data_IF_385903853944
#
_entry.id   IF_385903853944
#
_cell.length_a   1.000
_cell.length_b   1.000
_cell.length_c   1.000
_cell.angle_alpha   90.00
_cell.angle_beta   90.00
_cell.angle_gamma   90.00
#
_symmetry.space_group_name_H-M   'P 1'
#
loop_
_entity.id
_entity.type
_entity.pdbx_description
1 polymer ?
#
# COMPACT_ATOMS: atom_id res chain seq x y z
N UNK A 1 18.19 -10.93 -65.73
CA UNK A 1 17.97 -12.30 -64.92
C UNK A 1 17.59 -11.56 -63.03
N UNK A 2 16.65 -11.49 -63.04
CA UNK A 2 15.90 -11.09 -61.75
C UNK A 2 16.44 -12.03 -60.87
N UNK A 3 17.50 -11.74 -60.19
CA UNK A 3 17.18 -12.78 -58.34
C UNK A 3 15.92 -13.00 -57.53
N UNK A 4 15.01 -13.63 -57.59
CA UNK A 4 14.55 -13.90 -56.36
C UNK A 4 14.65 -14.10 -55.28
N UNK A 5 14.23 -12.98 -54.14
CA UNK A 5 14.63 -13.13 -52.88
C UNK A 5 14.38 -14.87 -52.36
N UNK A 6 15.15 -15.17 -51.59
CA UNK A 6 15.33 -16.75 -51.01
C UNK A 6 14.07 -16.41 -50.19
N UNK A 7 12.63 -16.27 -49.74
CA UNK A 7 12.02 -16.23 -48.38
C UNK A 7 12.93 -17.34 -47.38
N UNK A 8 13.30 -16.94 -45.90
CA UNK A 8 13.59 -17.76 -45.00
C UNK A 8 12.36 -18.12 -44.27
N UNK A 9 12.49 -20.17 -45.04
CA UNK A 9 11.69 -20.71 -43.52
C UNK A 9 11.53 -20.32 -42.24
N UNK A 10 9.91 -21.08 -41.56
CA UNK A 10 10.12 -20.49 -40.58
C UNK A 10 11.03 -21.04 -39.60
N UNK A 11 11.54 -22.07 -40.03
CA UNK A 11 12.74 -23.19 -39.40
C UNK A 11 13.84 -22.49 -39.35
N UNK A 12 14.49 -22.14 -40.44
CA UNK A 12 15.77 -21.50 -40.96
C UNK A 12 15.55 -19.79 -39.91
N UNK A 13 14.62 -19.08 -39.76
CA UNK A 13 14.03 -18.04 -38.83
C UNK A 13 14.59 -18.05 -37.40
N UNK A 14 13.72 -19.44 -37.54
CA UNK A 14 14.15 -19.69 -35.83
C UNK A 14 15.46 -20.40 -35.33
N UNK A 15 15.73 -20.86 -36.25
CA UNK A 15 17.50 -21.74 -36.13
C UNK A 15 18.52 -20.27 -35.83
N UNK A 16 17.97 -19.42 -37.03
CA UNK A 16 18.54 -17.70 -37.07
C UNK A 16 18.66 -16.86 -35.64
N UNK A 17 17.89 -17.41 -35.08
CA UNK A 17 17.14 -16.60 -33.94
C UNK A 17 17.71 -17.32 -32.85
N UNK A 18 17.82 -18.45 -32.60
CA UNK A 18 18.84 -19.20 -31.66
C UNK A 18 20.36 -19.06 -31.71
N UNK A 19 20.51 -19.04 -32.74
CA UNK A 19 22.31 -18.76 -33.10
C UNK A 19 22.80 -17.20 -32.49
N UNK A 20 21.71 -16.36 -32.89
CA UNK A 20 21.81 -14.97 -32.38
C UNK A 20 21.95 -14.48 -30.97
N UNK A 21 20.81 -15.54 -30.42
CA UNK A 21 20.58 -15.43 -29.07
C UNK A 21 22.13 -16.19 -28.23
N UNK A 22 22.19 -16.96 -28.45
CA UNK A 22 23.34 -18.03 -27.84
C UNK A 22 25.13 -16.88 -28.38
N UNK A 23 25.01 -16.85 -29.47
CA UNK A 23 26.00 -15.50 -29.28
C UNK A 23 26.12 -14.13 -28.67
N UNK A 24 24.72 -13.55 -28.53
CA UNK A 24 24.63 -12.58 -27.38
C UNK A 24 24.81 -12.97 -25.92
N UNK A 25 24.22 -14.12 -25.56
CA UNK A 25 24.74 -14.59 -24.30
C UNK A 25 26.31 -15.02 -24.58
N UNK A 26 26.75 -15.28 -25.17
CA UNK A 26 28.28 -15.73 -24.83
C UNK A 26 28.90 -14.35 -25.49
N UNK A 27 28.57 -13.18 -25.57
CA UNK A 27 29.40 -11.93 -25.71
C UNK A 27 29.90 -11.64 -24.77
N UNK A 28 31.03 -10.60 -24.41
CA UNK A 28 31.28 -9.86 -23.23
C UNK A 28 29.95 -9.18 -22.26
N UNK A 29 29.15 -8.27 -23.20
CA UNK A 29 28.12 -7.71 -23.24
C UNK A 29 26.68 -8.79 -22.05
N UNK A 30 26.75 -9.68 -23.28
CA UNK A 30 25.43 -10.65 -22.62
C UNK A 30 26.02 -11.25 -21.23
N UNK A 31 27.19 -11.30 -21.12
CA UNK A 31 27.87 -11.75 -19.70
C UNK A 31 27.26 -10.39 -18.84
N UNK A 32 27.94 -9.43 -18.58
CA UNK A 32 27.72 -8.05 -17.93
C UNK A 32 26.27 -8.08 -17.96
N UNK A 33 25.26 -8.00 -18.57
CA UNK A 33 23.88 -7.97 -18.05
C UNK A 33 23.22 -9.11 -17.43
N UNK A 34 24.14 -10.48 -17.44
CA UNK A 34 23.50 -11.56 -17.21
C UNK A 34 24.41 -11.06 -15.64
N UNK A 35 25.27 -10.83 -15.20
CA UNK A 35 26.06 -10.42 -13.68
C UNK A 35 25.23 -9.80 -13.14
N UNK A 36 25.04 -8.26 -13.87
CA UNK A 36 24.06 -7.34 -13.30
C UNK A 36 22.45 -7.59 -12.86
N UNK A 37 21.86 -8.33 -13.65
CA UNK A 37 20.59 -9.15 -13.24
C UNK A 37 20.63 -10.12 -12.30
N UNK A 38 21.73 -10.68 -11.88
CA UNK A 38 21.58 -11.67 -10.88
C UNK A 38 22.25 -10.95 -9.63
N UNK A 39 23.03 -10.03 -9.70
CA UNK A 39 23.18 -9.07 -8.62
C UNK A 39 21.86 -8.46 -8.13
N UNK A 40 21.01 -8.04 -9.37
CA UNK A 40 20.08 -7.05 -9.07
C UNK A 40 18.72 -8.15 -8.13
N UNK A 41 18.84 -9.33 -8.79
CA UNK A 41 17.92 -10.86 -8.40
C UNK A 41 18.82 -11.10 -6.46
N UNK A 42 19.99 -11.14 -6.40
CA UNK A 42 20.45 -11.03 -5.18
C UNK A 42 20.22 -9.99 -4.07
N UNK A 43 20.41 -8.99 -4.63
CA UNK A 43 19.82 -7.48 -3.84
C UNK A 43 18.58 -7.26 -3.45
N UNK A 44 17.59 -8.22 -4.11
CA UNK A 44 16.10 -8.02 -4.04
C UNK A 44 15.49 -9.33 -3.21
N UNK A 45 16.52 -10.23 -2.67
CA UNK A 45 16.44 -11.75 -2.12
C UNK A 45 16.94 -11.14 -0.85
N UNK A 46 17.94 -10.34 -0.72
CA UNK A 46 18.36 -9.90 0.74
C UNK A 46 18.30 -9.10 1.19
N UNK A 47 17.28 -7.98 0.81
CA UNK A 47 16.56 -7.05 1.27
C UNK A 47 14.85 -8.03 1.98
N UNK A 48 14.85 -8.85 0.77
CA UNK A 48 13.66 -9.75 1.32
C UNK A 48 13.29 -10.22 2.98
N UNK A 49 15.08 -11.23 2.38
CA UNK A 49 15.23 -11.93 3.87
C UNK A 49 15.64 -11.15 4.84
N UNK A 50 16.35 -10.15 4.96
CA UNK A 50 16.19 -8.40 6.15
C UNK A 50 14.41 -8.32 6.33
N UNK A 51 13.67 -8.65 6.03
CA UNK A 51 12.66 -8.15 6.36
C UNK A 51 11.64 -9.76 7.25
N UNK A 52 12.15 -10.85 6.40
CA UNK A 52 11.12 -11.88 6.64
C UNK A 52 11.63 -12.84 8.37
N UNK A 53 12.87 -12.10 8.80
CA UNK A 53 13.52 -12.29 10.37
C UNK A 53 12.61 -11.34 11.20
N UNK A 54 12.36 -10.27 10.71
CA UNK A 54 11.77 -9.10 11.87
C UNK A 54 10.27 -9.91 12.24
N UNK A 55 10.21 -11.04 12.87
CA UNK A 55 9.61 -11.75 14.14
C UNK A 55 7.79 -11.28 13.95
N UNK A 56 7.73 -11.58 12.90
CA UNK A 56 6.04 -11.29 12.36
C UNK A 56 5.73 -9.77 12.80
N UNK A 57 6.32 -8.67 12.91
CA UNK A 57 6.02 -7.89 13.83
C UNK A 57 4.87 -7.50 14.15
N UNK A 58 4.65 -7.68 15.76
CA UNK A 58 3.55 -7.95 16.63
C UNK A 58 3.05 -6.64 16.64
N UNK A 59 1.76 -6.03 15.95
CA UNK A 59 1.70 -5.27 16.09
C UNK A 59 0.79 -4.61 17.54
N UNK A 60 1.97 -3.80 18.03
CA UNK A 60 1.36 -3.32 19.66
C UNK A 60 0.15 -3.95 19.74
N UNK A 61 -0.63 -4.34 21.17
CA UNK A 61 -1.69 -4.54 21.23
C UNK A 61 -2.47 -3.66 21.55
N UNK A 62 -3.93 -3.31 20.99
CA UNK A 62 -4.65 -1.99 21.02
C UNK A 62 -4.23 -1.43 22.39
N UNK A 63 -4.03 -0.20 22.49
CA UNK A 63 -3.71 0.71 23.74
C UNK A 63 -5.15 0.68 24.67
N UNK A 64 -5.14 0.46 25.43
CA UNK A 64 -6.25 0.75 26.61
C UNK A 64 -7.44 1.29 26.53
N UNK A 65 -6.72 2.72 26.39
CA UNK A 65 -7.35 3.82 26.29
C UNK A 65 -8.37 3.69 24.81
N UNK A 66 -7.76 3.30 24.14
CA UNK A 66 -8.22 3.21 22.72
C UNK A 66 -9.59 2.40 22.66
N UNK A 67 -9.56 1.03 23.21
CA UNK A 67 -10.23 0.23 23.65
C UNK A 67 -11.41 0.82 24.46
N UNK A 68 -11.31 2.23 25.13
CA UNK A 68 -12.11 2.65 26.32
C UNK A 68 -12.90 4.12 25.26
N UNK A 69 -12.37 4.50 24.49
CA UNK A 69 -13.03 4.81 23.24
C UNK A 69 -13.53 4.38 22.18
N UNK A 70 -13.05 3.33 21.97
CA UNK A 70 -13.84 2.83 21.21
C UNK A 70 -15.15 2.25 21.72
N UNK A 71 -15.42 1.59 23.23
CA UNK A 71 -16.87 1.52 23.60
C UNK A 71 -17.51 3.02 23.81
N UNK A 72 -17.24 3.82 23.63
CA UNK A 72 -17.82 5.05 24.05
C UNK A 72 -18.87 5.17 22.95
N UNK A 73 -20.61 5.44 22.90
CA UNK A 73 -21.22 5.71 21.79
C UNK A 73 -20.87 7.14 20.80
N UNK A 74 -21.47 6.92 19.72
CA UNK A 74 -20.66 8.19 19.02
C UNK A 74 -21.84 9.06 19.08
N UNK A 75 -21.32 10.03 19.30
CA UNK A 75 -21.65 11.19 20.02
C UNK A 75 -23.13 11.83 18.40
N UNK A 76 -24.27 10.68 18.44
CA UNK A 76 -25.30 11.17 17.34
C UNK A 76 -26.27 12.35 17.48
N UNK A 77 -26.06 12.95 18.73
CA UNK A 77 -26.75 14.05 19.60
C UNK A 77 -26.25 15.13 19.40
N UNK A 78 -24.80 15.24 18.77
CA UNK A 78 -23.61 16.76 18.78
C UNK A 78 -24.21 17.03 17.42
N UNK A 79 -24.58 18.59 17.55
CA UNK A 79 -24.34 19.49 16.09
C UNK A 79 -23.51 19.24 14.97
N UNK A 80 -22.15 18.91 15.46
CA UNK A 80 -21.38 19.17 15.10
C UNK A 80 -20.98 17.82 14.05
N UNK A 81 -21.08 16.49 15.00
CA UNK A 81 -21.46 15.39 14.23
C UNK A 81 -22.33 14.93 13.22
N UNK A 82 -23.58 15.41 13.42
CA UNK A 82 -24.40 15.67 12.36
C UNK A 82 -24.46 16.50 11.34
N UNK A 83 -23.46 17.69 11.44
CA UNK A 83 -23.19 18.43 10.49
C UNK A 83 -22.26 17.97 9.33
N UNK A 84 -20.80 16.93 10.43
CA UNK A 84 -20.20 16.42 9.61
C UNK A 84 -20.79 15.03 8.75
N UNK A 85 -21.59 14.52 9.50
CA UNK A 85 -22.29 13.33 8.64
C UNK A 85 -23.14 14.13 7.07
N UNK A 86 -24.01 15.36 7.49
CA UNK A 86 -25.34 15.95 6.55
C UNK A 86 -24.40 16.64 5.74
N UNK A 87 -23.11 16.99 5.99
CA UNK A 87 -22.01 17.86 5.17
C UNK A 87 -21.54 17.23 4.06
N UNK A 88 -21.78 17.03 2.73
CA UNK A 88 -21.31 16.68 1.54
C UNK A 88 -19.99 17.71 1.28
N UNK A 89 -19.76 19.01 1.44
CA UNK A 89 -19.14 20.07 1.39
C UNK A 89 -18.28 20.18 2.76
N UNK A 90 -18.29 19.57 3.82
CA UNK A 90 -17.51 19.23 4.62
C UNK A 90 -16.13 18.28 4.09
N UNK A 91 -16.36 17.26 3.31
CA UNK A 91 -15.45 16.05 2.10
C UNK A 91 -15.44 17.08 1.03
N UNK A 92 -15.61 18.05 0.77
CA UNK A 92 -14.74 18.86 -0.50
C UNK A 92 -13.41 18.75 -0.52
N UNK A 93 -13.20 17.27 -1.12
CA UNK A 93 -11.81 16.98 -1.55
C UNK A 93 -11.44 18.13 -2.96
N UNK A 94 -11.87 18.87 -3.05
CA UNK A 94 -11.46 19.86 -4.58
C UNK A 94 -10.96 20.44 -4.15
N UNK A 95 -10.44 20.88 -2.98
CA UNK A 95 -9.29 21.84 -2.41
C UNK A 95 -8.20 20.98 -1.44
N UNK A 96 -8.45 19.32 -2.14
CA UNK A 96 -7.01 18.35 -1.44
C UNK A 96 -6.04 18.89 -2.96
N UNK A 97 -5.27 19.63 -2.65
CA UNK A 97 -4.31 19.46 -3.97
C UNK A 97 -3.72 18.56 -4.82
N UNK A 98 -4.66 18.13 -5.99
CA UNK A 98 -4.32 17.29 -6.52
C UNK A 98 -3.07 17.63 -7.22
N UNK A 99 -2.08 16.91 -7.65
CA UNK A 99 -1.06 16.37 -8.10
C UNK A 99 -1.58 17.33 -10.03
N UNK A 100 -0.59 18.52 -9.79
CA UNK A 100 -0.32 19.47 -11.43
C UNK A 100 -0.03 18.39 -12.53
N UNK A 101 0.16 17.32 -11.96
CA UNK A 101 1.16 16.17 -13.09
C UNK A 101 0.79 14.95 -12.57
N UNK A 102 -0.16 14.26 -13.04
CA UNK A 102 -0.14 12.49 -12.70
C UNK A 102 1.25 11.90 -12.23
N UNK A 103 1.45 11.42 -11.63
CA UNK A 103 2.26 10.24 -10.91
C UNK A 103 2.48 9.51 -12.52
N UNK A 104 4.37 9.67 -12.60
CA UNK A 104 4.89 9.01 -13.80
C UNK A 104 4.79 7.36 -13.56
N UNK A 105 3.32 6.87 -12.91
CA UNK A 105 3.34 5.49 -13.00
C UNK A 105 2.67 4.91 -13.92
N UNK A 106 2.87 4.07 -14.83
CA UNK A 106 2.09 3.74 -15.92
C UNK A 106 1.00 2.87 -14.94
N UNK A 107 -0.44 3.34 -15.31
CA UNK A 107 -1.71 2.50 -15.24
C UNK A 107 -1.22 1.33 -15.68
N UNK A 108 -0.84 0.35 -15.16
CA UNK A 108 -0.81 -0.86 -15.48
C UNK A 108 -2.27 -1.29 -15.67
N UNK A 109 -2.96 -1.12 -16.73
CA UNK A 109 -3.97 -1.46 -17.25
C UNK A 109 -3.69 -3.07 -17.87
N UNK A 110 -3.73 -3.77 -16.68
CA UNK A 110 -3.20 -5.62 -16.68
C UNK A 110 -4.82 -5.69 -17.16
N UNK A 111 -5.49 -5.89 -18.38
CA UNK A 111 -5.93 -7.16 -18.95
C UNK A 111 -5.28 -8.21 -18.28
N UNK A 112 -5.40 -8.63 -17.28
CA UNK A 112 -4.86 -10.51 -16.86
C UNK A 112 -5.92 -10.92 -17.90
N UNK A 113 -4.93 -12.01 -18.25
CA UNK A 113 -5.27 -13.36 -18.87
C UNK A 113 -5.52 -14.10 -18.31
N UNK A 114 -7.31 -14.34 -17.98
CA UNK A 114 -7.93 -15.21 -17.11
C UNK A 114 -7.07 -16.73 -16.73
N UNK A 115 -6.44 -17.38 -17.58
CA UNK A 115 -5.73 -18.21 -17.47
C UNK A 115 -4.61 -18.51 -16.88
N UNK A 116 -4.26 -17.29 -16.51
CA UNK A 116 -2.38 -17.53 -16.04
C UNK A 116 -2.63 -17.15 -14.20
N UNK A 117 -3.89 -17.72 -13.60
CA UNK A 117 -4.02 -17.36 -12.08
C UNK A 117 -4.29 -18.80 -11.32
N UNK A 118 -3.35 -19.63 -11.45
CA UNK A 118 -2.96 -20.89 -11.09
C UNK A 118 -1.93 -21.32 -10.07
N UNK A 119 -0.70 -19.87 -9.97
CA UNK A 119 -0.16 -20.19 -9.20
C UNK A 119 0.49 -18.51 -8.13
N UNK A 120 -0.73 -17.87 -8.30
CA UNK A 120 -0.27 -16.58 -7.63
C UNK A 120 -1.02 -16.02 -6.33
N UNK A 121 -2.11 -17.20 -6.13
CA UNK A 121 -3.20 -16.98 -4.92
C UNK A 121 -2.59 -16.20 -3.58
N UNK A 122 -1.51 -17.16 -3.31
CA UNK A 122 -0.86 -17.14 -1.92
C UNK A 122 -0.27 -15.77 -1.73
N UNK A 123 0.38 -15.39 -3.30
CA UNK A 123 1.40 -14.00 -3.08
C UNK A 123 0.50 -13.01 -2.70
N UNK A 124 -0.13 -12.67 -3.24
CA UNK A 124 -1.50 -11.95 -3.38
C UNK A 124 -2.05 -11.07 -2.04
N UNK A 125 -2.36 -13.02 -1.24
CA UNK A 125 -2.75 -12.26 0.07
C UNK A 125 -1.76 -11.52 1.23
N UNK A 126 -0.60 -12.10 0.86
CA UNK A 126 0.56 -11.70 2.07
C UNK A 126 0.89 -10.01 1.88
N UNK A 127 0.90 -9.70 0.41
CA UNK A 127 1.17 -8.38 0.24
C UNK A 127 -0.17 -7.48 0.28
N UNK A 128 -1.57 -8.12 0.61
CA UNK A 128 -2.59 -6.95 0.62
C UNK A 128 -2.68 -7.53 2.69
N UNK A 129 -2.10 -8.52 3.40
CA UNK A 129 -2.07 -8.07 4.63
C UNK A 129 -0.33 -7.05 4.95
N UNK A 130 0.54 -7.00 4.50
CA UNK A 130 1.28 -6.50 4.20
C UNK A 130 0.72 -4.48 4.53
N UNK A 131 0.37 -4.61 3.25
CA UNK A 131 -0.56 -3.44 3.22
C UNK A 131 -1.31 -2.64 4.30
N UNK A 132 -2.43 -3.81 4.62
CA UNK A 132 -3.16 -3.36 5.63
C UNK A 132 -2.13 -3.03 6.84
N UNK A 133 -1.24 -3.65 7.27
CA UNK A 133 -0.10 -3.55 8.12
C UNK A 133 0.33 -2.20 8.16
N UNK A 134 0.67 -1.76 7.04
CA UNK A 134 1.52 -0.71 7.20
C UNK A 134 0.37 0.70 7.57
N UNK A 135 -0.86 0.40 6.59
CA UNK A 135 -1.96 1.67 7.38
C UNK A 135 -2.46 1.63 8.74
N UNK A 136 -2.51 0.34 8.95
CA UNK A 136 -2.47 0.31 10.88
C UNK A 136 -2.09 1.09 11.67
N UNK A 137 -0.75 1.14 11.19
CA UNK A 137 0.69 1.54 11.85
C UNK A 137 0.91 2.96 11.73
N UNK A 138 0.44 3.55 10.50
CA UNK A 138 0.24 4.69 10.06
C UNK A 138 -0.72 5.76 10.24
N UNK A 139 -1.95 5.55 11.14
CA UNK A 139 -3.00 5.55 11.75
C UNK A 139 -2.47 5.31 13.19
N UNK A 140 -2.16 4.02 13.82
CA UNK A 140 -1.26 4.62 15.23
C UNK A 140 -0.54 5.59 15.39
N UNK A 141 0.18 5.99 14.36
CA UNK A 141 1.21 7.29 14.53
C UNK A 141 0.60 8.58 14.78
N UNK A 142 -0.88 8.47 13.89
CA UNK A 142 -1.67 9.57 13.92
C UNK A 142 -2.55 9.52 15.18
N UNK A 143 -2.71 8.70 15.46
CA UNK A 143 -3.48 8.44 17.31
C UNK A 143 -2.51 9.04 17.95
N UNK A 144 -1.02 8.70 18.43
CA UNK A 144 -0.46 8.96 18.98
C UNK A 144 0.03 10.65 18.46
N UNK A 145 0.22 11.07 17.81
CA UNK A 145 0.43 12.31 17.29
C UNK A 145 -1.14 13.30 17.93
N UNK A 146 -2.21 13.36 17.33
CA UNK A 146 -3.41 13.76 18.11
C UNK A 146 -3.68 13.57 19.19
N UNK A 147 -3.25 12.50 20.18
CA UNK A 147 -3.45 12.21 21.53
C UNK A 147 -2.91 13.34 22.49
N UNK A 148 -1.40 13.39 22.04
CA UNK A 148 -0.31 14.17 22.66
C UNK A 148 -0.96 15.65 22.16
N UNK A 149 -1.32 16.06 20.94
CA UNK A 149 -1.82 17.67 20.77
C UNK A 149 -3.23 17.93 22.07
N UNK A 150 -3.88 16.82 22.47
CA UNK A 150 -4.96 17.03 23.37
C UNK A 150 -4.40 17.18 24.75
N UNK A 151 -3.52 16.34 25.46
CA UNK A 151 -2.14 16.63 26.39
C UNK A 151 -1.92 17.55 26.72
N UNK A 152 -1.19 18.11 25.86
CA UNK A 152 -0.23 19.29 25.43
C UNK A 152 -1.18 20.50 25.53
N UNK A 153 -2.30 20.66 25.89
CA UNK A 153 -3.51 21.13 26.17
C UNK A 153 -3.41 22.60 24.53
N UNK A 154 -2.93 22.33 23.62
CA UNK A 154 -2.94 23.24 22.67
C UNK A 154 -4.49 23.65 22.59
N UNK A 155 -5.39 23.08 22.68
CA UNK A 155 -6.76 23.28 22.65
C UNK A 155 -7.52 23.29 24.13
N UNK A 156 -7.91 24.20 24.73
CA UNK A 156 -8.59 23.93 26.06
C UNK A 156 -9.85 23.95 26.03
N UNK A 157 -10.63 23.16 26.48
CA UNK A 157 -12.28 23.17 26.52
C UNK A 157 -12.92 24.31 27.07
N UNK A 158 -12.45 25.58 27.31
CA UNK A 158 -13.01 26.82 27.86
C UNK A 158 -13.01 27.81 27.17
N UNK A 159 -11.82 27.65 26.58
CA UNK A 159 -11.67 28.51 25.07
C UNK A 159 -11.99 28.12 23.60
N UNK A 160 -11.46 26.56 23.56
CA UNK A 160 -11.84 26.13 22.28
C UNK A 160 -12.77 25.03 22.17
N UNK A 161 -13.78 25.29 22.39
CA UNK A 161 -14.99 23.66 23.02
C UNK A 161 -14.90 23.26 21.41
N UNK A 162 -15.09 23.66 20.56
CA UNK A 162 -15.15 23.43 19.41
C UNK A 162 -14.17 22.69 18.68
N UNK A 163 -12.73 22.92 18.61
CA UNK A 163 -11.68 22.25 18.16
C UNK A 163 -11.34 21.51 19.17
N UNK A 164 -11.41 21.35 20.67
CA UNK A 164 -11.40 20.39 21.52
C UNK A 164 -12.27 19.03 21.07
N UNK A 165 -13.31 19.00 21.01
CA UNK A 165 -14.67 18.33 20.27
C UNK A 165 -14.74 17.48 19.28
N UNK A 166 -13.69 18.73 18.03
CA UNK A 166 -13.37 17.91 16.98
C UNK A 166 -12.40 16.82 16.91
N UNK A 167 -11.18 17.27 18.20
CA UNK A 167 -10.31 16.31 17.89
C UNK A 167 -10.17 15.15 19.04
N UNK A 168 -11.27 15.52 20.05
CA UNK A 168 -11.83 14.02 20.50
C UNK A 168 -12.82 13.20 20.10
N UNK A 169 -13.50 13.97 19.11
CA UNK A 169 -14.37 12.43 18.36
C UNK A 169 -13.29 12.22 16.98
N UNK A 170 -12.34 12.95 16.78
CA UNK A 170 -11.29 12.18 15.65
C UNK A 170 -10.76 10.96 16.20
N UNK A 171 -9.93 11.17 17.68
CA UNK A 171 -9.41 10.49 18.28
C UNK A 171 -10.45 9.12 18.77
N UNK A 172 -11.51 9.61 18.74
CA UNK A 172 -12.74 7.99 19.17
C UNK A 172 -12.90 7.39 17.75
N UNK A 173 -12.77 8.20 16.46
CA UNK A 173 -12.83 7.62 15.06
C UNK A 173 -11.75 7.05 14.31
N UNK A 174 -10.60 7.38 15.01
CA UNK A 174 -9.12 6.52 14.64
C UNK A 174 -9.06 5.40 15.39
N UNK A 175 -9.21 5.74 16.89
CA UNK A 175 -9.78 4.29 17.92
C UNK A 175 -10.60 3.08 16.89
N UNK A 176 -11.58 3.27 16.48
CA UNK A 176 -12.82 2.11 15.49
C UNK A 176 -12.22 2.18 14.64
N UNK A 177 -11.89 2.95 13.64
CA UNK A 177 -10.53 2.10 12.80
C UNK A 177 -9.57 1.25 12.79
N UNK A 178 -9.31 1.64 13.57
CA UNK A 178 -7.69 0.89 13.69
C UNK A 178 -8.01 -0.20 14.39
N UNK A 179 -9.43 -0.72 15.50
CA UNK A 179 -10.00 -1.34 15.86
C UNK A 179 -10.65 -2.49 15.01
N UNK A 180 -11.35 -1.97 14.18
CA UNK A 180 -12.23 -2.87 12.90
C UNK A 180 -11.02 -3.11 11.85
N UNK A 181 -9.91 -2.46 11.33
CA UNK A 181 -9.28 -2.97 10.78
C UNK A 181 -8.49 -4.47 11.30
N UNK A 182 -8.12 -4.02 12.53
CA UNK A 182 -7.32 -5.02 13.60
C UNK A 182 -8.13 -6.19 13.87
N UNK A 183 -9.58 -6.26 13.82
CA UNK A 183 -10.65 -7.53 14.16
C UNK A 183 -10.63 -8.22 13.15
N UNK A 184 -11.10 -7.49 11.99
CA UNK A 184 -11.41 -8.19 10.73
C UNK A 184 -10.17 -9.04 9.91
N UNK A 185 -8.94 -8.06 9.75
CA UNK A 185 -7.53 -9.06 9.73
C UNK A 185 -7.06 -9.82 10.13
N UNK A 186 -6.78 -9.87 11.69
CA UNK A 186 -5.66 -10.66 12.49
C UNK A 186 -6.68 -11.58 13.17
N UNK A 187 -8.23 -11.43 13.34
CA UNK A 187 -8.93 -11.71 14.54
C UNK A 187 -9.90 -12.60 14.06
N UNK A 188 -10.43 -13.01 12.50
CA UNK A 188 -11.22 -13.64 11.88
C UNK A 188 -10.52 -14.81 11.34
N UNK A 189 -9.58 -15.16 11.88
CA UNK A 189 -8.94 -16.84 11.55
C UNK A 189 -10.14 -17.74 12.42
#
# INVERSE_FOLDING_TARGET
MGRRAKYLSLDEKSSAKRESDLKYINSPHGKTVRTTYRESSQRRKQSRSKYENKTLLQLPPPIKTMLELYAKPLPTGSHLYKEALGSAVALDESDLARWKREPPFEQDDDRMDPHSLGHSLTRGRDDVLLLLREEVWEMLKSWERVQKILHEGFYHPNHQPREYSMLEHYLQWLARTICHLYYHSFLDE
#
